data_IF_857959200349
#
_entry.id   IF_857959200349
#
_cell.length_a   1.000
_cell.length_b   1.000
_cell.length_c   1.000
_cell.angle_alpha   90.00
_cell.angle_beta   90.00
_cell.angle_gamma   90.00
#
_symmetry.space_group_name_H-M   'P 1'
#
loop_
_entity.id
_entity.type
_entity.pdbx_description
1 polymer ?
#
# COMPACT_ATOMS: atom_id res chain seq x y z
N UNK A 1 -10.47 -7.92 11.90
CA UNK A 1 -9.48 -6.82 12.92
C UNK A 1 -8.32 -7.29 13.00
N UNK A 2 -7.37 -5.85 12.81
CA UNK A 2 -5.82 -6.74 13.38
C UNK A 2 -5.71 -6.74 14.54
N UNK A 3 -5.70 -8.01 15.39
CA UNK A 3 -6.16 -8.23 16.74
C UNK A 3 -4.52 -7.39 17.44
N UNK A 4 -3.36 -7.03 16.81
CA UNK A 4 -2.22 -5.82 17.43
C UNK A 4 -2.30 -4.81 17.15
N UNK A 5 -2.80 -4.03 18.37
CA UNK A 5 -2.71 -2.41 18.30
C UNK A 5 -1.37 -1.88 18.12
N UNK A 6 -0.19 -2.74 18.62
CA UNK A 6 0.59 -2.32 18.56
C UNK A 6 1.09 -2.22 17.32
N UNK A 7 1.28 -3.38 16.25
CA UNK A 7 1.84 -3.41 15.00
C UNK A 7 0.52 -2.36 14.03
N UNK A 8 -0.92 -2.14 14.27
CA UNK A 8 -1.20 -1.04 13.52
C UNK A 8 -0.64 0.91 14.04
N UNK A 9 -0.07 0.78 15.48
CA UNK A 9 0.57 1.88 15.54
C UNK A 9 1.54 2.08 15.16
N UNK A 10 2.36 0.91 14.91
CA UNK A 10 3.68 0.84 13.81
C UNK A 10 3.65 1.26 12.71
N UNK A 11 2.37 0.41 11.90
CA UNK A 11 1.94 0.84 10.11
C UNK A 11 1.46 1.89 10.31
N UNK A 12 1.16 2.95 10.79
CA UNK A 12 0.52 4.17 10.84
C UNK A 12 1.66 5.33 10.74
N UNK A 13 2.70 5.16 11.46
CA UNK A 13 3.51 6.05 12.10
C UNK A 13 4.71 5.51 10.76
N UNK A 14 5.23 4.52 10.73
CA UNK A 14 6.29 4.05 9.59
C UNK A 14 6.71 2.37 9.35
N UNK A 15 5.46 1.86 8.50
CA UNK A 15 5.59 0.27 8.05
C UNK A 15 6.85 0.07 8.00
N UNK A 16 7.67 0.45 7.42
CA UNK A 16 9.15 0.54 7.15
C UNK A 16 9.95 -0.24 8.69
N UNK A 17 9.52 0.22 9.27
CA UNK A 17 9.82 -0.01 11.14
C UNK A 17 9.36 -1.12 11.71
N UNK A 18 8.08 -1.62 11.38
CA UNK A 18 7.21 -2.52 11.45
C UNK A 18 7.80 -4.25 11.16
N UNK A 19 7.59 -4.95 12.29
CA UNK A 19 8.21 -6.81 11.84
C UNK A 19 7.11 -7.51 10.90
N UNK A 20 7.77 -6.87 9.84
CA UNK A 20 6.29 -7.10 8.51
C UNK A 20 7.19 -8.50 8.17
N UNK A 21 6.36 -9.63 7.70
CA UNK A 21 7.31 -10.49 6.28
C UNK A 21 7.46 -9.42 4.95
N UNK A 22 8.36 -10.77 4.28
CA UNK A 22 9.04 -10.48 3.18
C UNK A 22 7.48 -9.79 1.88
N UNK A 23 6.51 -10.72 1.90
CA UNK A 23 5.59 -10.01 1.03
C UNK A 23 4.63 -8.87 1.72
N UNK A 24 4.09 -8.68 3.18
CA UNK A 24 3.39 -7.60 3.22
C UNK A 24 4.41 -6.47 3.26
N UNK A 25 5.41 -6.37 3.49
CA UNK A 25 7.01 -5.33 3.08
C UNK A 25 6.48 -4.79 1.51
N UNK A 26 6.83 -6.06 0.50
CA UNK A 26 6.81 -5.63 -0.55
C UNK A 26 5.36 -4.66 -1.18
N UNK A 27 4.52 -4.98 -0.98
CA UNK A 27 2.68 -4.40 -0.74
C UNK A 27 3.04 -3.44 -0.37
N UNK A 28 3.63 -3.03 0.73
CA UNK A 28 3.28 -1.80 1.42
C UNK A 28 4.06 -0.93 0.74
N UNK A 29 5.52 -1.29 0.54
CA UNK A 29 6.85 -0.46 -0.29
C UNK A 29 5.95 -0.21 -1.72
N UNK A 30 5.14 -1.04 -2.91
CA UNK A 30 4.24 -0.94 -4.02
C UNK A 30 3.72 0.01 -3.50
N UNK A 31 2.34 -0.35 -2.83
CA UNK A 31 1.50 0.66 -2.19
C UNK A 31 1.56 2.40 -1.90
N UNK A 32 3.34 2.35 -1.55
CA UNK A 32 3.28 3.81 -0.86
C UNK A 32 4.14 4.54 -1.97
N UNK A 33 5.02 3.68 -2.88
CA UNK A 33 5.46 4.07 -4.50
C UNK A 33 4.22 5.01 -5.10
N UNK A 34 3.04 3.76 -5.38
CA UNK A 34 2.24 4.27 -6.19
C UNK A 34 1.14 5.46 -6.03
N UNK A 35 1.26 5.79 -4.38
CA UNK A 35 0.58 6.74 -4.01
C UNK A 35 1.44 8.16 -3.83
N UNK A 36 3.06 8.03 -3.47
CA UNK A 36 3.61 9.18 -3.82
C UNK A 36 4.09 9.72 -5.19
N UNK A 37 4.01 8.64 -6.20
CA UNK A 37 5.47 9.19 -7.27
C UNK A 37 4.80 7.95 -8.31
N UNK A 38 3.34 8.00 -8.20
CA UNK A 38 2.69 6.88 -9.51
C UNK A 38 3.60 7.25 -11.00
N UNK A 39 3.57 8.08 -11.25
CA UNK A 39 4.57 8.41 -12.56
C UNK A 39 5.77 7.79 -12.54
N UNK A 40 6.83 7.35 -11.80
CA UNK A 40 7.75 6.52 -11.81
C UNK A 40 7.61 5.30 -11.80
N UNK A 41 5.84 4.53 -11.93
CA UNK A 41 6.22 3.39 -11.95
C UNK A 41 6.61 2.41 -12.93
N UNK A 42 7.29 1.75 -12.50
CA UNK A 42 8.09 0.52 -13.96
C UNK A 42 7.82 -0.97 -14.07
N UNK A 43 7.90 -1.47 -14.63
CA UNK A 43 7.27 -3.13 -14.94
C UNK A 43 8.67 -4.09 -13.33
N UNK A 44 9.41 -3.22 -13.22
CA UNK A 44 10.00 -4.10 -11.85
C UNK A 44 9.39 -3.96 -10.52
N UNK A 45 8.45 -2.78 -10.55
CA UNK A 45 7.67 -2.95 -9.62
C UNK A 45 6.47 -3.79 -9.01
N UNK A 46 6.05 -4.30 -10.39
CA UNK A 46 5.28 -5.50 -10.46
C UNK A 46 6.16 -6.82 -10.61
N UNK A 47 7.29 -6.98 -10.69
CA UNK A 47 8.26 -8.14 -10.90
C UNK A 47 8.01 -8.49 -9.56
N UNK A 48 9.24 -7.73 -8.61
CA UNK A 48 9.14 -7.64 -7.17
C UNK A 48 7.82 -8.44 -6.89
N UNK A 49 6.50 -7.91 -6.63
CA UNK A 49 5.36 -8.34 -6.26
C UNK A 49 5.42 -10.23 -6.75
N UNK A 50 5.23 -10.00 -7.78
CA UNK A 50 5.91 -11.67 -8.30
C UNK A 50 7.02 -12.71 -7.43
N UNK A 51 8.10 -12.04 -7.49
CA UNK A 51 9.36 -12.51 -6.83
C UNK A 51 8.93 -13.13 -5.34
N UNK A 52 7.99 -12.57 -4.28
CA UNK A 52 7.79 -12.77 -3.12
C UNK A 52 5.96 -13.98 -3.52
N UNK A 53 5.51 -13.88 -4.14
CA UNK A 53 4.79 -14.64 -4.40
C UNK A 53 3.44 -14.34 -4.30
N UNK A 54 3.22 -13.19 -5.00
CA UNK A 54 2.00 -12.39 -5.23
C UNK A 54 1.26 -13.02 -6.44
N UNK A 55 0.33 -13.48 -6.96
CA UNK A 55 -0.15 -13.87 -8.30
C UNK A 55 -0.73 -12.14 -9.14
N UNK A 56 -1.13 -12.41 -9.74
CA UNK A 56 -1.59 -11.44 -10.90
C UNK A 56 -2.81 -10.65 -10.52
N UNK A 57 -3.58 -11.85 -10.22
CA UNK A 57 -4.99 -11.22 -9.02
C UNK A 57 -4.73 -10.35 -7.74
N UNK A 58 -3.75 -11.01 -7.53
CA UNK A 58 -3.32 -10.61 -5.99
C UNK A 58 -2.97 -8.81 -6.05
N UNK A 59 -1.77 -8.72 -7.28
CA UNK A 59 -1.20 -7.69 -7.50
C UNK A 59 -2.75 -6.58 -8.18
N UNK A 60 -3.29 -7.22 -8.84
CA UNK A 60 -4.53 -6.56 -9.30
C UNK A 60 -5.40 -5.71 -7.79
N UNK A 61 -5.16 -6.40 -7.32
CA UNK A 61 -6.06 -6.17 -5.90
C UNK A 61 -5.54 -4.80 -5.14
N UNK A 62 -3.97 -5.91 -5.04
CA UNK A 62 -3.32 -4.46 -4.10
C UNK A 62 -3.19 -2.75 -4.87
N UNK A 63 -3.39 -2.93 -6.34
CA UNK A 63 -3.21 -2.08 -7.39
C UNK A 63 -4.68 -0.93 -7.14
N UNK A 64 -5.79 -1.55 -6.82
CA UNK A 64 -7.30 -1.04 -7.42
C UNK A 64 -7.25 -0.51 -5.76
N UNK A 65 -7.07 -1.77 -4.75
CA UNK A 65 -7.19 -0.94 -3.05
C UNK A 65 -6.13 0.44 -2.41
N UNK A 66 -5.10 0.32 -3.09
CA UNK A 66 -4.37 1.63 -3.01
C UNK A 66 -4.57 3.01 -4.08
N UNK A 67 -5.36 2.23 -5.11
CA UNK A 67 -5.63 3.67 -6.10
C UNK A 67 -7.15 3.59 -5.96
N UNK A 68 -8.19 3.20 -5.19
CA UNK A 68 -9.37 3.92 -4.65
C UNK A 68 -9.08 4.47 -3.65
N UNK A 69 -8.52 3.94 -2.35
CA UNK A 69 -7.63 4.66 -1.25
C UNK A 69 -6.93 6.34 -1.86
N UNK A 70 -6.11 6.75 -2.48
CA UNK A 70 -5.81 7.56 -3.10
C UNK A 70 -7.28 8.44 -3.79
N UNK A 71 -8.18 8.42 -4.58
CA UNK A 71 -8.62 8.89 -5.41
C UNK A 71 -10.09 9.19 -4.03
N UNK A 72 -10.52 8.71 -2.79
CA UNK A 72 -11.46 8.35 -1.85
C UNK A 72 -10.35 9.73 -0.44
N UNK A 73 -9.45 9.66 -0.28
CA UNK A 73 -8.50 10.81 -0.17
C UNK A 73 -8.41 12.07 -0.50
N UNK A 74 -8.01 12.18 -1.92
CA UNK A 74 -7.78 12.95 -2.81
C UNK A 74 -9.70 14.03 -2.62
N UNK A 75 -10.63 13.26 -2.01
CA UNK A 75 -12.14 13.73 -2.22
C UNK A 75 -12.10 14.53 -1.09
N UNK A 76 -12.14 13.50 0.04
CA UNK A 76 -12.61 14.28 1.47
C UNK A 76 -11.54 15.14 1.22
N UNK A 77 -10.30 15.42 1.35
CA UNK A 77 -9.29 16.45 1.54
C UNK A 77 -9.42 17.65 0.75
N UNK A 78 -9.91 17.31 -0.85
CA UNK A 78 -10.14 18.32 -1.51
C UNK A 78 -11.56 18.82 -1.01
N UNK A 79 -12.21 18.20 -0.52
CA UNK A 79 -13.63 18.88 -0.44
C UNK A 79 -13.67 19.81 0.92
N UNK A 80 -13.23 18.84 2.05
CA UNK A 80 -13.02 19.70 3.44
C UNK A 80 -13.61 18.84 4.14
N UNK A 81 -13.72 16.93 3.98
CA UNK A 81 -14.85 16.15 4.38
C UNK A 81 -13.79 15.79 5.67
N UNK A 82 -15.19 15.88 7.23
CA UNK A 82 -14.40 15.45 8.59
C UNK A 82 -14.56 14.29 8.56
N UNK A 83 -13.43 13.38 9.19
CA UNK A 83 -13.69 12.20 9.87
C UNK A 83 -14.37 11.88 11.27
#
# INVERSE_FOLDING_TARGET
MIEDEALVEQLKRDFRQAPLGEADRAMLEYADKLTRTPWEMRREDVERLRAVGFTDADILDINQVAAYYAFVNRLADGLGVEL
#
